data_IF_245783566285
#
_entry.id   IF_245783566285
#
_cell.length_a   1.000
_cell.length_b   1.000
_cell.length_c   1.000
_cell.angle_alpha   90.00
_cell.angle_beta   90.00
_cell.angle_gamma   90.00
#
_symmetry.space_group_name_H-M   'P 1'
#
loop_
_entity.id
_entity.type
_entity.pdbx_description
1 polymer ?
#
# COMPACT_ATOMS: atom_id res chain seq x y z
N UNK A 1 -39.82 -1.14 -13.02
CA UNK A 1 -38.61 -0.96 -13.77
C UNK A 1 -37.91 -2.27 -13.42
N UNK A 2 -37.47 -3.29 -14.21
CA UNK A 2 -36.29 -4.46 -13.96
C UNK A 2 -35.32 -4.05 -13.83
N UNK A 3 -34.52 -4.85 -12.52
CA UNK A 3 -32.93 -4.00 -12.25
C UNK A 3 -32.06 -4.41 -13.69
N UNK A 4 -31.35 -3.34 -14.42
CA UNK A 4 -30.19 -3.94 -15.42
C UNK A 4 -29.75 -5.02 -15.02
N UNK A 5 -29.35 -6.29 -15.33
CA UNK A 5 -28.43 -7.43 -15.31
C UNK A 5 -27.24 -6.82 -14.98
N UNK A 6 -26.15 -7.62 -14.01
CA UNK A 6 -25.20 -7.18 -13.12
C UNK A 6 -23.90 -7.33 -14.58
N UNK A 7 -23.52 -6.00 -14.39
CA UNK A 7 -22.19 -6.18 -15.62
C UNK A 7 -21.45 -7.80 -15.45
N UNK A 8 -20.72 -8.22 -16.49
CA UNK A 8 -19.83 -9.15 -16.70
C UNK A 8 -18.37 -8.76 -17.10
N UNK A 9 -17.53 -9.26 -16.52
CA UNK A 9 -16.23 -8.87 -16.68
C UNK A 9 -15.76 -10.41 -17.21
N UNK A 10 -14.32 -9.69 -17.88
CA UNK A 10 -13.92 -11.42 -18.61
C UNK A 10 -11.80 -10.87 -18.43
N UNK A 11 -11.51 -11.68 -17.38
CA UNK A 11 -9.77 -11.16 -17.77
C UNK A 11 -9.59 -11.87 -19.32
N UNK A 12 -8.97 -10.87 -19.91
CA UNK A 12 -8.47 -11.45 -21.57
C UNK A 12 -6.45 -12.28 -21.16
N UNK A 13 -5.75 -11.92 -20.23
CA UNK A 13 -4.44 -12.59 -20.76
C UNK A 13 -4.49 -13.32 -19.73
N UNK A 14 -5.13 -13.91 -19.73
CA UNK A 14 -6.03 -15.32 -18.37
C UNK A 14 -4.18 -16.38 -18.41
N UNK A 15 -3.48 -16.47 -19.40
CA UNK A 15 -2.46 -17.28 -19.70
C UNK A 15 -1.21 -16.44 -19.18
N UNK A 16 -1.02 -15.88 -19.38
CA UNK A 16 0.05 -15.08 -18.68
C UNK A 16 0.19 -14.71 -17.02
N UNK A 17 -1.50 -14.28 -16.86
CA UNK A 17 -2.05 -14.25 -15.26
C UNK A 17 -1.55 -15.40 -14.59
N UNK A 18 -2.20 -16.59 -15.22
CA UNK A 18 -1.60 -18.03 -14.42
C UNK A 18 -0.83 -17.87 -14.28
N UNK A 19 0.39 -17.93 -15.25
CA UNK A 19 1.65 -18.20 -15.54
C UNK A 19 2.21 -17.04 -14.10
N UNK A 20 1.56 -15.88 -14.14
CA UNK A 20 2.17 -15.09 -12.62
C UNK A 20 2.08 -15.48 -11.29
N UNK A 21 0.68 -16.60 -11.54
CA UNK A 21 0.16 -16.43 -10.14
C UNK A 21 0.72 -18.18 -9.86
N UNK A 22 1.47 -19.01 -10.81
CA UNK A 22 2.03 -19.88 -10.38
C UNK A 22 3.50 -19.17 -9.63
N UNK A 23 4.05 -18.54 -10.47
CA UNK A 23 5.83 -17.88 -10.39
C UNK A 23 5.02 -17.18 -8.55
N UNK A 24 4.06 -16.75 -8.54
CA UNK A 24 4.08 -15.86 -7.00
C UNK A 24 4.39 -17.15 -5.67
N UNK A 25 3.84 -18.32 -6.05
CA UNK A 25 4.83 -19.78 -5.25
C UNK A 25 5.34 -19.95 -4.72
N UNK A 26 6.55 -19.63 -6.15
CA UNK A 26 7.76 -20.55 -6.06
C UNK A 26 8.94 -19.36 -5.08
N UNK A 27 9.57 -19.81 -4.12
CA UNK A 27 10.35 -19.45 -2.98
C UNK A 27 11.48 -18.72 -4.41
N UNK A 28 12.02 -19.07 -5.06
CA UNK A 28 13.02 -18.74 -5.62
C UNK A 28 12.56 -17.22 -6.31
N UNK A 29 11.80 -16.84 -6.53
CA UNK A 29 11.74 -15.35 -6.69
C UNK A 29 11.87 -14.86 -5.56
N UNK A 30 11.98 -15.11 -4.27
CA UNK A 30 12.19 -13.56 -3.53
C UNK A 30 13.58 -13.88 -3.19
N UNK A 31 14.57 -15.17 -3.34
CA UNK A 31 16.00 -15.23 -3.01
C UNK A 31 16.49 -14.87 -4.12
N UNK A 32 17.02 -13.61 -3.89
CA UNK A 32 17.80 -12.88 -5.25
C UNK A 32 19.60 -13.61 -4.44
N UNK A 33 20.51 -14.11 -5.78
CA UNK A 33 21.53 -14.68 -4.98
C UNK A 33 22.60 -13.82 -4.82
N UNK A 34 22.30 -12.74 -5.79
CA UNK A 34 23.23 -11.47 -6.15
C UNK A 34 22.75 -10.18 -5.03
N UNK A 35 22.17 -10.49 -4.10
CA UNK A 35 21.79 -9.50 -2.88
C UNK A 35 22.98 -9.46 -2.07
N UNK A 36 23.48 -8.14 -1.48
CA UNK A 36 24.11 -8.27 -0.17
C UNK A 36 23.63 -8.66 0.99
N UNK A 37 24.07 -9.94 1.37
CA UNK A 37 23.57 -10.35 3.01
C UNK A 37 24.48 -9.73 3.95
N UNK A 38 25.38 -9.67 4.31
CA UNK A 38 26.23 -9.19 5.11
C UNK A 38 25.63 -7.13 4.60
N UNK A 39 26.23 -6.84 6.08
CA UNK A 39 25.88 -5.19 6.07
C UNK A 39 27.25 -4.94 5.47
N UNK A 40 27.32 -3.79 4.47
CA UNK A 40 28.31 -2.84 4.44
C UNK A 40 29.34 -2.79 5.81
N UNK A 41 30.95 -2.79 5.79
CA UNK A 41 31.34 -2.17 6.52
C UNK A 41 31.44 -0.54 6.66
N UNK A 42 30.90 0.55 7.66
CA UNK A 42 30.72 1.84 7.42
C UNK A 42 31.60 2.55 8.24
N UNK A 43 32.32 1.51 9.07
CA UNK A 43 33.37 2.46 10.05
C UNK A 43 32.84 3.48 11.17
N UNK A 44 31.18 2.81 11.14
CA UNK A 44 30.70 3.87 12.48
C UNK A 44 30.94 3.61 13.45
N UNK A 45 31.05 4.07 14.82
CA UNK A 45 31.25 4.09 16.38
C UNK A 45 29.66 2.98 16.69
N UNK A 46 30.38 2.20 17.63
CA UNK A 46 29.25 1.25 18.03
C UNK A 46 29.32 -0.53 17.52
N UNK A 47 28.37 -1.30 17.81
CA UNK A 47 28.23 -2.26 17.18
C UNK A 47 28.01 -2.65 16.12
N UNK A 48 28.19 -3.19 14.81
CA UNK A 48 28.20 -2.53 13.73
C UNK A 48 27.15 -3.66 12.91
N UNK A 49 25.78 -3.45 12.26
CA UNK A 49 24.94 -4.38 11.75
C UNK A 49 25.74 -5.57 11.32
N UNK A 50 25.44 -6.83 11.47
CA UNK A 50 25.64 -8.01 10.52
C UNK A 50 25.47 -8.27 9.19
N UNK A 51 23.80 -7.95 9.14
CA UNK A 51 23.37 -8.09 8.20
C UNK A 51 22.63 -7.00 7.79
N UNK A 52 22.67 -6.95 6.05
CA UNK A 52 21.91 -6.12 5.82
C UNK A 52 20.27 -5.71 5.38
N UNK A 53 20.09 -4.60 5.17
CA UNK A 53 18.93 -4.16 5.40
C UNK A 53 17.60 -5.15 3.97
N UNK A 54 18.22 -5.65 3.24
CA UNK A 54 17.61 -6.38 2.41
C UNK A 54 17.91 -7.66 2.93
N UNK A 55 18.65 -8.19 3.58
CA UNK A 55 18.90 -9.85 4.30
C UNK A 55 17.73 -9.67 5.18
N UNK A 56 17.13 -8.85 6.33
CA UNK A 56 16.20 -8.48 7.34
C UNK A 56 15.23 -8.40 6.75
N UNK A 57 14.68 -7.20 5.48
CA UNK A 57 13.37 -7.58 4.68
C UNK A 57 13.48 -8.94 4.11
N UNK A 58 14.32 -9.80 3.65
CA UNK A 58 14.09 -11.18 2.96
C UNK A 58 12.89 -11.81 4.44
N UNK A 59 13.90 -11.90 5.25
CA UNK A 59 13.63 -13.00 5.99
C UNK A 59 12.47 -12.59 6.71
N UNK A 60 11.83 -11.05 6.96
CA UNK A 60 10.80 -10.71 6.98
C UNK A 60 9.22 -10.67 6.01
N UNK A 61 9.94 -10.73 5.05
CA UNK A 61 9.09 -11.36 4.03
C UNK A 61 8.78 -12.58 4.14
N UNK A 62 9.42 -13.92 4.51
CA UNK A 62 9.22 -15.10 5.03
C UNK A 62 8.21 -14.89 6.05
N UNK A 63 8.55 -14.25 6.87
CA UNK A 63 7.65 -14.44 8.07
C UNK A 63 6.03 -13.98 7.74
N UNK A 64 5.99 -12.87 6.76
CA UNK A 64 4.87 -12.29 6.52
C UNK A 64 3.97 -13.63 5.57
N UNK A 65 4.58 -14.16 4.85
CA UNK A 65 4.08 -15.01 3.65
C UNK A 65 3.44 -16.35 4.10
N UNK A 66 4.00 -16.93 4.88
CA UNK A 66 4.10 -17.55 6.06
C UNK A 66 3.63 -17.82 7.47
N UNK A 67 3.18 -16.65 7.72
CA UNK A 67 2.61 -16.12 9.43
C UNK A 67 3.16 -16.80 10.14
N UNK A 68 4.63 -16.74 10.13
CA UNK A 68 5.69 -17.13 11.23
C UNK A 68 5.90 -16.60 12.56
N UNK A 69 6.16 -16.94 13.66
CA UNK A 69 6.47 -16.35 14.65
C UNK A 69 8.48 -15.95 14.36
N UNK A 70 8.93 -15.52 14.84
CA UNK A 70 10.57 -14.96 14.50
C UNK A 70 10.93 -15.84 15.02
N UNK A 71 10.88 -16.98 15.34
CA UNK A 71 12.00 -18.04 15.65
C UNK A 71 11.82 -18.85 14.67
N UNK A 72 10.46 -19.31 14.71
CA UNK A 72 10.01 -20.39 13.26
C UNK A 72 10.59 -19.65 11.88
N UNK A 73 10.65 -18.27 11.98
CA UNK A 73 11.11 -17.63 10.68
C UNK A 73 12.60 -18.06 10.50
N UNK A 74 13.52 -18.01 11.68
CA UNK A 74 14.91 -18.18 11.73
C UNK A 74 14.94 -19.55 11.51
N UNK A 75 14.34 -20.74 11.70
CA UNK A 75 14.09 -22.07 11.73
C UNK A 75 13.97 -22.26 10.16
N UNK A 76 13.04 -21.34 10.26
CA UNK A 76 12.66 -21.69 8.40
C UNK A 76 13.87 -21.25 7.13
N UNK A 77 14.13 -19.91 7.31
CA UNK A 77 15.35 -19.75 7.12
C UNK A 77 16.61 -20.35 6.61
N UNK A 78 17.03 -21.29 7.72
CA UNK A 78 17.89 -22.16 7.81
C UNK A 78 17.96 -23.69 6.50
N UNK A 79 16.70 -23.46 6.77
CA UNK A 79 16.02 -24.65 5.63
C UNK A 79 16.28 -24.27 4.21
N UNK A 80 15.48 -22.84 4.43
CA UNK A 80 15.38 -22.08 2.69
C UNK A 80 16.86 -22.14 2.33
N UNK A 81 17.91 -21.30 3.09
CA UNK A 81 19.07 -21.58 2.16
C UNK A 81 20.01 -22.45 1.73
N UNK A 82 19.90 -23.90 2.76
CA UNK A 82 20.25 -25.04 2.80
C UNK A 82 19.49 -25.29 1.26
N UNK A 83 18.85 -25.65 1.18
CA UNK A 83 18.03 -25.91 0.07
C UNK A 83 18.36 -25.37 -1.53
N UNK A 84 18.92 -23.82 -1.49
CA UNK A 84 19.20 -22.81 -1.85
C UNK A 84 20.52 -23.30 -2.32
N UNK A 85 21.41 -24.31 -1.60
CA UNK A 85 22.88 -24.45 -1.80
C UNK A 85 23.64 -23.16 -1.34
N UNK A 86 23.45 -22.19 -0.11
CA UNK A 86 23.98 -21.30 -0.21
C UNK A 86 23.85 -21.16 1.86
N UNK A 87 25.47 -21.23 1.56
CA UNK A 87 26.33 -21.32 3.26
C UNK A 87 26.20 -19.94 3.79
N UNK A 88 24.71 -19.05 4.15
CA UNK A 88 24.82 -17.50 4.43
C UNK A 88 24.06 -18.23 5.79
N UNK A 89 24.72 -17.18 6.95
CA UNK A 89 24.91 -17.15 8.40
C UNK A 89 23.22 -16.40 8.47
N UNK A 90 22.26 -16.89 9.57
CA UNK A 90 20.93 -17.20 9.49
C UNK A 90 20.71 -15.87 10.84
N UNK A 91 20.13 -14.91 10.20
CA UNK A 91 19.77 -13.90 11.90
C UNK A 91 18.97 -14.66 12.76
N UNK A 92 19.17 -14.51 14.17
CA UNK A 92 18.62 -14.77 14.97
C UNK A 92 17.46 -14.25 15.41
N UNK A 93 16.48 -14.39 16.43
CA UNK A 93 15.06 -14.14 16.37
C UNK A 93 14.85 -12.88 17.06
N UNK A 94 16.17 -12.66 17.94
CA UNK A 94 16.30 -11.42 18.52
C UNK A 94 17.22 -10.10 17.41
N UNK A 95 17.90 -10.59 16.89
CA UNK A 95 18.16 -10.06 15.73
C UNK A 95 17.37 -9.01 14.63
N UNK A 96 15.76 -10.48 14.13
CA UNK A 96 15.09 -9.73 13.63
C UNK A 96 13.96 -9.16 14.25
N UNK A 97 14.24 -9.23 15.78
CA UNK A 97 12.83 -8.17 16.56
C UNK A 97 13.98 -6.52 16.70
N UNK A 98 14.77 -6.61 16.95
CA UNK A 98 15.53 -5.49 16.99
C UNK A 98 15.48 -4.74 15.67
N UNK A 99 15.81 -5.43 14.60
CA UNK A 99 15.86 -4.78 13.18
C UNK A 99 14.61 -4.59 12.58
N UNK A 100 13.51 -5.17 13.15
CA UNK A 100 12.33 -4.62 12.65
C UNK A 100 11.71 -3.51 13.11
N UNK A 101 12.26 -3.33 14.10
CA UNK A 101 12.18 -1.46 14.59
C UNK A 101 12.76 -0.05 14.11
N UNK A 102 13.37 -0.86 13.57
CA UNK A 102 14.62 0.56 12.82
C UNK A 102 14.79 0.06 11.21
N UNK A 103 13.94 -0.95 10.48
CA UNK A 103 14.12 -1.08 9.44
C UNK A 103 13.49 -0.12 8.10
N UNK A 104 13.90 0.16 7.74
CA UNK A 104 13.13 1.39 6.37
C UNK A 104 12.95 0.44 5.04
N UNK A 105 12.05 0.05 5.63
CA UNK A 105 11.95 -1.06 4.48
C UNK A 105 11.28 -0.67 3.02
N UNK A 106 12.30 -1.26 1.91
CA UNK A 106 12.04 -0.42 0.96
C UNK A 106 11.06 -1.15 0.13
N UNK A 107 10.08 -0.86 -0.84
CA UNK A 107 9.37 -1.44 -1.43
C UNK A 107 9.36 -0.89 -3.33
N UNK A 108 9.82 -1.63 -3.99
CA UNK A 108 10.04 -1.28 -5.39
C UNK A 108 9.26 -1.28 -6.17
N UNK A 109 8.51 -0.35 -7.56
CA UNK A 109 7.93 -0.44 -8.25
C UNK A 109 8.68 0.04 -9.50
N UNK A 110 7.39 -0.21 -10.46
CA UNK A 110 7.88 0.29 -11.73
C UNK A 110 7.48 1.41 -12.04
N UNK A 111 8.53 2.15 -12.86
CA UNK A 111 8.44 3.59 -13.23
C UNK A 111 7.68 3.32 -14.98
N UNK A 112 6.94 3.95 -14.90
CA UNK A 112 5.91 4.07 -16.19
C UNK A 112 6.46 5.36 -17.16
N UNK A 113 6.39 5.19 -18.25
CA UNK A 113 6.04 6.87 -18.98
C UNK A 113 5.35 7.80 -19.50
N UNK A 114 5.47 8.06 -19.15
CA UNK A 114 4.21 9.52 -18.38
C UNK A 114 3.85 9.94 -17.39
N UNK A 115 2.75 11.03 -17.32
CA UNK A 115 2.29 11.21 -15.77
C UNK A 115 1.61 10.21 -14.78
N UNK A 116 2.11 9.98 -13.53
CA UNK A 116 1.20 9.21 -12.91
C UNK A 116 -0.11 9.76 -12.53
N UNK A 117 -1.12 8.02 -12.64
CA UNK A 117 -2.72 8.71 -12.32
C UNK A 117 -2.74 7.85 -10.86
N UNK A 118 -2.68 8.63 -9.72
CA UNK A 118 -2.68 8.00 -8.53
C UNK A 118 -3.95 7.83 -8.28
N UNK A 119 -4.66 6.81 -7.63
CA UNK A 119 -5.65 6.09 -6.82
C UNK A 119 -5.63 6.30 -5.59
N UNK A 120 -6.16 7.29 -4.44
CA UNK A 120 -5.84 7.45 -3.20
C UNK A 120 -7.05 6.87 -2.35
N UNK A 121 -6.60 5.99 -1.45
CA UNK A 121 -7.84 5.57 0.08
C UNK A 121 -7.10 5.22 0.82
N UNK A 122 -7.97 4.66 1.93
CA UNK A 122 -7.90 4.23 3.69
C UNK A 122 -8.13 3.44 3.46
N UNK A 123 -7.95 2.12 4.38
CA UNK A 123 -8.68 1.21 4.96
C UNK A 123 -8.37 0.86 6.51
N UNK A 124 -9.21 0.66 7.46
CA UNK A 124 -9.12 0.26 8.82
C UNK A 124 -8.57 -1.21 8.82
N UNK A 125 -6.99 -1.45 10.03
CA UNK A 125 -6.80 -2.61 10.11
C UNK A 125 -6.62 -3.14 11.25
N UNK A 126 -6.78 -4.19 11.93
CA UNK A 126 -6.96 -4.32 13.42
C UNK A 126 -4.97 -4.68 13.58
N UNK A 127 -4.90 -5.00 14.60
CA UNK A 127 -3.73 -4.92 15.82
C UNK A 127 -3.99 -5.97 17.05
N UNK A 128 -2.77 -6.65 17.25
CA UNK A 128 -3.11 -7.81 18.06
C UNK A 128 -2.40 -6.85 19.10
N UNK A 129 -3.21 -6.25 20.00
CA UNK A 129 -2.77 -5.63 21.24
C UNK A 129 -3.43 -6.02 22.67
N UNK A 130 -2.84 -5.79 23.55
CA UNK A 130 -3.36 -6.17 25.02
C UNK A 130 -5.01 -5.19 24.97
N UNK A 131 -5.40 -4.53 24.49
CA UNK A 131 -6.78 -4.23 24.62
C UNK A 131 -7.70 -4.97 23.98
N UNK A 132 -7.32 -6.22 23.16
CA UNK A 132 -8.27 -6.81 22.46
C UNK A 132 -8.47 -8.36 23.88
N UNK A 133 -7.11 -8.67 24.30
CA UNK A 133 -7.77 -9.20 25.71
C UNK A 133 -8.41 -8.66 26.70
N UNK A 134 -8.26 -7.61 27.27
CA UNK A 134 -9.09 -6.65 27.91
C UNK A 134 -10.27 -6.21 27.47
N UNK A 135 -10.82 -6.00 26.36
CA UNK A 135 -11.75 -5.95 25.91
C UNK A 135 -12.56 -7.30 26.02
N UNK A 136 -11.86 -8.36 26.10
CA UNK A 136 -12.47 -9.86 26.46
C UNK A 136 -12.64 -9.81 27.53
N UNK A 137 -12.27 -9.96 28.46
CA UNK A 137 -11.80 -9.74 29.96
C UNK A 137 -12.57 -9.13 30.74
N UNK A 138 -13.23 -7.15 30.26
CA UNK A 138 -13.64 -6.16 30.84
C UNK A 138 -14.56 -5.93 30.40
N UNK A 139 -14.73 -6.49 28.92
CA UNK A 139 -16.34 -6.04 28.59
C UNK A 139 -16.56 -5.15 27.61
N UNK A 140 -17.52 -4.51 26.85
CA UNK A 140 -17.31 -3.52 25.44
C UNK A 140 -16.99 -2.14 25.87
N UNK A 141 -16.46 -1.52 26.88
CA UNK A 141 -16.34 -0.40 27.37
C UNK A 141 -14.72 0.00 26.65
N UNK A 142 -14.11 -0.58 26.42
CA UNK A 142 -13.03 -0.27 25.75
C UNK A 142 -13.14 -0.83 24.19
N UNK A 143 -13.46 0.11 23.65
CA UNK A 143 -13.07 0.19 21.87
C UNK A 143 -12.12 -0.69 21.79
N UNK A 144 -11.75 -1.70 20.46
CA UNK A 144 -10.81 -2.17 20.03
C UNK A 144 -10.28 -0.77 19.33
N UNK A 145 -8.72 -1.12 19.53
CA UNK A 145 -7.68 0.17 18.89
C UNK A 145 -8.12 -0.06 17.42
N UNK A 146 -7.72 0.46 16.42
CA UNK A 146 -7.79 0.31 14.93
C UNK A 146 -6.56 1.14 14.54
N UNK A 147 -5.89 0.66 13.60
CA UNK A 147 -5.21 1.33 12.71
C UNK A 147 -5.79 1.99 11.17
N UNK A 148 -5.32 2.64 10.73
CA UNK A 148 -5.30 3.15 9.12
C UNK A 148 -4.28 2.86 8.46
N UNK A 149 -4.57 2.32 7.17
CA UNK A 149 -3.10 1.79 6.19
C UNK A 149 -4.05 3.22 5.01
N UNK A 150 -3.29 4.33 4.47
CA UNK A 150 -3.53 4.90 3.50
C UNK A 150 -2.45 4.34 2.49
N UNK A 151 -3.17 4.65 1.64
CA UNK A 151 -2.41 4.02 0.27
C UNK A 151 -2.16 5.01 -1.11
N UNK A 152 -1.39 5.24 -1.72
CA UNK A 152 -1.84 6.22 -2.88
C UNK A 152 -1.20 4.89 -3.98
N UNK A 153 -1.52 4.68 -5.02
CA UNK A 153 -1.44 3.59 -5.79
C UNK A 153 -1.77 4.12 -7.22
N UNK A 154 -0.71 3.83 -8.20
CA UNK A 154 -0.44 4.12 -9.74
C UNK A 154 -2.01 3.26 -10.39
N UNK A 155 -2.54 3.81 -11.04
CA UNK A 155 -3.65 3.66 -11.80
C UNK A 155 -3.29 2.40 -12.57
N UNK A 156 -1.98 2.60 -13.52
CA UNK A 156 -1.71 2.05 -14.21
C UNK A 156 -1.12 1.11 -14.19
N UNK A 157 0.33 0.54 -13.68
CA UNK A 157 0.86 -0.71 -12.53
C UNK A 157 0.37 -1.19 -11.81
N UNK A 158 -0.73 -0.41 -10.78
CA UNK A 158 -1.44 -0.73 -9.87
C UNK A 158 -0.51 -1.41 -8.54
N UNK A 159 0.91 -0.43 -8.70
CA UNK A 159 2.07 -1.06 -7.97
C UNK A 159 1.32 0.62 -6.84
N UNK A 160 1.45 -0.15 -5.71
CA UNK A 160 1.59 0.98 -4.27
C UNK A 160 2.77 1.90 -4.29
N UNK A 161 2.47 3.53 -4.54
CA UNK A 161 3.88 4.53 -4.40
C UNK A 161 4.26 5.19 -3.15
N UNK A 162 3.08 5.16 -2.57
CA UNK A 162 3.29 5.84 -0.92
C UNK A 162 2.03 4.89 -0.14
N UNK A 163 2.58 5.30 1.01
CA UNK A 163 2.33 4.71 2.15
C UNK A 163 2.03 5.45 3.60
N UNK A 164 0.96 5.34 3.73
CA UNK A 164 1.08 6.52 5.79
C UNK A 164 0.23 5.44 6.61
N UNK A 165 0.78 5.26 7.96
CA UNK A 165 0.38 3.94 8.97
C UNK A 165 0.06 5.01 10.13
N UNK A 166 -1.30 5.46 9.93
CA UNK A 166 -2.23 6.30 11.10
C UNK A 166 -3.07 5.62 12.35
N UNK A 167 -3.28 6.37 13.56
CA UNK A 167 -4.27 5.71 14.35
C UNK A 167 -5.56 5.94 13.67
N UNK A 168 -6.49 5.33 13.94
CA UNK A 168 -7.77 5.28 13.26
C UNK A 168 -8.65 6.21 13.83
N UNK A 169 -8.14 7.06 14.59
CA UNK A 169 -8.70 8.44 14.64
C UNK A 169 -8.69 9.45 13.67
N UNK A 170 -7.24 9.30 12.97
CA UNK A 170 -6.75 10.51 11.96
C UNK A 170 -7.90 10.47 10.60
N UNK A 171 -7.95 11.32 10.36
CA UNK A 171 -8.84 11.59 8.98
C UNK A 171 -7.93 11.35 7.77
N UNK A 172 -8.18 11.11 6.21
CA UNK A 172 -7.39 11.40 5.23
C UNK A 172 -6.81 12.78 4.44
N UNK A 173 -7.66 13.86 5.36
CA UNK A 173 -7.85 15.15 5.03
C UNK A 173 -5.87 15.04 5.11
N UNK A 174 -5.33 15.17 7.01
CA UNK A 174 -3.92 15.70 6.70
C UNK A 174 -2.68 15.02 5.83
N UNK A 175 -2.99 13.62 5.39
CA UNK A 175 -2.31 12.53 5.44
C UNK A 175 -1.87 12.72 3.88
N UNK A 176 -3.13 13.01 2.60
CA UNK A 176 -2.94 13.06 1.18
C UNK A 176 -1.83 13.83 0.94
N UNK A 177 -1.84 14.96 1.62
CA UNK A 177 -0.42 15.48 1.19
C UNK A 177 1.24 15.07 1.79
N UNK A 178 0.71 14.36 2.50
CA UNK A 178 2.16 13.24 3.00
C UNK A 178 2.61 12.62 2.00
N UNK A 179 1.03 11.76 1.83
CA UNK A 179 1.24 11.05 0.73
C UNK A 179 1.96 10.86 -0.75
N UNK A 180 1.55 12.35 -0.96
CA UNK A 180 2.43 13.36 -2.47
C UNK A 180 3.82 13.41 -1.74
N UNK A 181 4.44 13.50 -0.71
CA UNK A 181 5.52 14.04 -0.78
C UNK A 181 6.96 13.24 -0.53
N UNK A 182 5.79 11.54 -0.62
CA UNK A 182 6.80 10.04 -0.71
C UNK A 182 7.08 10.13 -2.26
N UNK A 183 6.28 10.82 -3.29
CA UNK A 183 6.42 10.39 -4.55
C UNK A 183 7.62 11.20 -4.48
N UNK A 184 8.65 10.83 -5.51
CA UNK A 184 10.10 11.63 -6.09
C UNK A 184 9.20 12.65 -7.16
N UNK A 185 9.96 14.35 -6.71
CA UNK A 185 9.89 15.06 -7.52
C UNK A 185 10.11 15.15 -8.84
N UNK A 186 11.03 14.29 -9.47
CA UNK A 186 10.76 14.07 -11.23
C UNK A 186 9.82 13.15 -11.26
N UNK A 187 9.09 12.64 -11.02
CA UNK A 187 7.78 12.10 -11.33
C UNK A 187 6.88 12.84 -11.47
N UNK A 188 6.45 13.05 -12.94
CA UNK A 188 5.22 13.68 -12.59
C UNK A 188 3.49 12.81 -12.76
N UNK A 189 3.06 13.99 -11.68
CA UNK A 189 1.53 13.25 -11.23
C UNK A 189 0.60 14.17 -11.99
N UNK A 190 -0.24 13.20 -13.01
CA UNK A 190 -1.19 14.08 -13.81
C UNK A 190 -2.67 14.09 -13.23
N UNK A 191 -3.28 13.05 -12.62
CA UNK A 191 -4.26 13.00 -11.70
C UNK A 191 -3.86 12.03 -10.66
N UNK A 192 -5.10 12.75 -9.28
CA UNK A 192 -4.70 12.15 -8.04
C UNK A 192 -6.69 12.11 -7.62
N UNK A 193 -7.25 10.96 -7.96
CA UNK A 193 -8.34 10.51 -7.75
C UNK A 193 -8.43 9.79 -6.00
N UNK A 194 -9.20 10.14 -5.38
CA UNK A 194 -9.49 10.17 -3.94
C UNK A 194 -11.24 10.55 -3.92
N UNK A 195 -11.19 9.53 -2.71
CA UNK A 195 -12.78 9.98 -2.21
C UNK A 195 -13.01 11.27 -1.56
N UNK A 196 -14.49 11.65 -0.91
CA UNK A 196 -14.81 12.87 -0.93
C UNK A 196 -14.59 13.47 0.39
N UNK A 197 -13.92 12.21 1.47
CA UNK A 197 -13.45 12.53 2.63
C UNK A 197 -12.35 13.68 2.59
N UNK A 198 -11.11 13.43 1.72
CA UNK A 198 -9.97 14.05 0.71
C UNK A 198 -11.00 15.48 0.14
N UNK A 199 -11.58 15.77 0.20
CA UNK A 199 -12.56 17.34 -0.33
C UNK A 199 -11.97 18.28 0.49
N UNK A 200 -11.28 19.04 1.07
CA UNK A 200 -10.81 19.75 1.84
C UNK A 200 -9.30 21.08 1.42
N UNK A 201 -9.57 22.15 1.47
CA UNK A 201 -8.32 22.89 0.56
C UNK A 201 -6.89 22.49 0.90
N UNK A 202 -6.48 22.14 1.81
CA UNK A 202 -5.40 21.54 2.02
C UNK A 202 -4.61 20.38 1.14
N UNK A 203 -5.49 19.36 0.69
CA UNK A 203 -5.43 18.29 -0.64
C UNK A 203 -5.75 18.83 -1.22
N UNK A 204 -6.87 19.93 -1.74
CA UNK A 204 -6.38 20.61 -3.44
C UNK A 204 -5.21 21.11 -3.58
N UNK A 205 -4.70 22.01 -2.14
CA UNK A 205 -3.60 22.63 -2.65
C UNK A 205 -2.54 21.71 -2.96
N UNK A 206 -2.21 20.98 -2.13
CA UNK A 206 -0.72 19.69 -2.52
C UNK A 206 -0.60 18.88 -3.63
N UNK A 207 -2.12 19.02 -4.16
CA UNK A 207 -2.30 18.24 -6.00
C UNK A 207 -1.86 19.07 -6.64
N UNK A 208 -2.38 20.44 -6.53
CA UNK A 208 -2.02 21.98 -7.72
C UNK A 208 -0.49 21.88 -7.11
N UNK A 209 0.45 21.87 -5.87
CA UNK A 209 1.26 22.39 -5.76
C UNK A 209 2.37 21.34 -6.67
N UNK A 210 1.62 19.91 -7.09
CA UNK A 210 2.86 18.84 -7.72
C UNK A 210 1.68 18.80 -9.36
N UNK A 211 1.22 19.75 -9.49
CA UNK A 211 0.88 20.19 -10.82
C UNK A 211 -0.41 19.16 -11.26
N UNK A 212 -0.74 18.22 -10.36
CA UNK A 212 -1.37 17.48 -10.72
C UNK A 212 -3.21 18.29 -10.95
N UNK A 213 -3.81 17.10 -11.49
CA UNK A 213 -4.98 17.74 -11.49
C UNK A 213 -5.99 16.67 -10.57
N UNK A 214 -6.85 16.98 -9.29
CA UNK A 214 -7.59 16.51 -8.47
C UNK A 214 -9.65 15.72 -8.90
N UNK A 215 -9.41 14.60 -8.90
CA UNK A 215 -10.45 13.96 -9.45
C UNK A 215 -11.25 13.49 -8.27
N UNK A 216 -11.62 14.74 -7.13
CA UNK A 216 -12.28 14.56 -5.92
C UNK A 216 -13.51 14.73 -6.19
N UNK A 217 -14.86 14.09 -5.09
CA UNK A 217 -15.81 14.45 -5.63
C UNK A 217 -16.55 14.10 -4.63
N UNK A 218 -17.19 15.49 -3.73
CA UNK A 218 -18.38 15.83 -2.64
C UNK A 218 -19.45 16.46 -3.45
N UNK A 219 -20.21 16.09 -2.84
CA UNK A 219 -21.58 17.09 -2.73
C UNK A 219 -21.38 18.27 -1.77
N UNK A 220 -21.76 19.34 -2.42
CA UNK A 220 -21.67 20.28 -1.08
C UNK A 220 -21.79 21.99 -1.82
N UNK A 221 -21.45 23.49 -0.97
CA UNK A 221 -21.82 24.13 -1.27
C UNK A 221 -20.46 24.51 -1.94
N UNK A 222 -20.41 25.84 -3.34
CA UNK A 222 -19.25 26.25 -3.59
C UNK A 222 -18.19 26.59 -2.76
N UNK A 223 -17.40 26.68 -2.28
CA UNK A 223 -16.47 27.86 -1.91
C UNK A 223 -15.95 29.12 -2.34
N UNK A 224 -15.80 30.27 -1.45
CA UNK A 224 -15.15 31.17 -2.13
C UNK A 224 -14.13 30.85 -2.69
N UNK A 225 -14.23 31.47 -4.05
CA UNK A 225 -12.97 31.38 -5.20
C UNK A 225 -11.40 32.18 -4.74
N UNK A 226 -11.38 32.60 -3.64
CA UNK A 226 -9.87 33.72 -3.32
C UNK A 226 -9.04 32.45 -3.19
N UNK A 227 -8.32 31.51 -3.89
CA UNK A 227 -7.41 30.70 -4.42
C UNK A 227 -7.72 29.57 -5.57
N UNK A 228 -6.50 29.17 -6.09
CA UNK A 228 -6.48 27.79 -7.09
C UNK A 228 -7.20 26.70 -6.84
N UNK A 229 -7.39 26.20 -5.71
CA UNK A 229 -7.82 25.05 -4.98
C UNK A 229 -9.58 25.00 -4.85
N UNK A 230 -9.98 26.43 -5.17
CA UNK A 230 -11.46 26.74 -4.45
C UNK A 230 -11.67 26.58 -5.67
N UNK A 231 -10.86 27.25 -6.89
CA UNK A 231 -11.71 27.15 -8.16
C UNK A 231 -11.74 25.91 -8.72
N UNK A 232 -10.52 25.17 -8.21
CA UNK A 232 -10.43 23.83 -9.56
C UNK A 232 -11.74 23.11 -8.62
N UNK A 233 -12.31 22.54 -7.33
CA UNK A 233 -13.33 22.10 -6.53
C UNK A 233 -14.30 22.61 -7.35
N UNK A 234 -14.38 23.59 -7.31
CA UNK A 234 -15.72 24.36 -7.80
C UNK A 234 -16.34 23.92 -8.87
N UNK A 235 -15.25 24.26 -9.87
CA UNK A 235 -15.41 23.88 -11.58
C UNK A 235 -15.81 22.12 -11.71
N UNK A 236 -15.58 21.38 -10.47
CA UNK A 236 -15.47 20.09 -10.77
C UNK A 236 -16.91 20.10 -10.23
N UNK A 237 -17.33 20.59 -8.74
CA UNK A 237 -19.09 21.00 -8.77
C UNK A 237 -19.89 21.08 -9.78
N UNK A 238 -19.24 22.37 -10.52
CA UNK A 238 -20.11 23.00 -11.61
C UNK A 238 -20.53 21.93 -12.76
N UNK A 239 -18.96 21.26 -13.36
CA UNK A 239 -18.93 20.10 -14.41
C UNK A 239 -20.12 19.25 -13.99
N UNK A 240 -20.18 18.69 -12.43
CA UNK A 240 -21.32 17.51 -11.60
C UNK A 240 -22.57 17.62 -12.09
N UNK A 241 -22.77 19.05 -11.67
CA UNK A 241 -24.25 19.44 -11.82
C UNK A 241 -24.62 19.96 -13.00
N UNK A 242 -23.71 20.45 -14.21
CA UNK A 242 -24.16 20.77 -15.28
C UNK A 242 -24.12 19.42 -16.48
N UNK A 243 -23.47 18.62 -16.22
CA UNK A 243 -23.20 17.08 -17.02
C UNK A 243 -23.96 15.87 -16.15
N UNK A 244 -23.67 15.82 -14.95
CA UNK A 244 -24.79 14.91 -14.53
C UNK A 244 -23.65 14.11 -13.57
N UNK A 245 -23.59 13.21 -12.66
CA UNK A 245 -23.04 12.16 -11.87
C UNK A 245 -22.05 11.34 -12.73
N UNK A 246 -23.40 10.35 -13.88
CA UNK A 246 -22.86 9.45 -14.34
C UNK A 246 -21.63 9.82 -15.54
N UNK A 247 -22.08 11.04 -16.34
CA UNK A 247 -21.50 11.62 -17.38
C UNK A 247 -20.06 12.44 -16.68
N UNK A 248 -20.00 12.51 -15.50
CA UNK A 248 -18.75 13.09 -15.20
C UNK A 248 -17.55 11.80 -14.19
N UNK A 249 -18.53 11.23 -13.84
CA UNK A 249 -17.40 9.73 -13.25
C UNK A 249 -17.07 8.73 -14.74
N UNK A 250 -17.66 9.28 -16.04
CA UNK A 250 -17.30 8.20 -17.07
C UNK A 250 -16.03 9.27 -17.45
N UNK A 251 -16.35 10.70 -17.72
CA UNK A 251 -15.11 11.45 -18.40
C UNK A 251 -13.82 11.73 -17.87
N UNK A 252 -13.98 11.79 -16.15
CA UNK A 252 -12.77 11.77 -15.03
C UNK A 252 -12.00 10.65 -15.10
N UNK A 253 -12.80 9.47 -15.02
CA UNK A 253 -12.22 8.01 -15.36
C UNK A 253 -12.45 7.87 -13.63
N UNK A 254 -13.35 8.39 -12.97
CA UNK A 254 -13.72 8.49 -11.15
C UNK A 254 -13.82 7.11 -11.13
N UNK A 255 -14.13 6.36 -11.51
CA UNK A 255 -14.58 4.00 -11.54
C UNK A 255 -13.80 3.44 -11.48
N UNK A 256 -12.13 4.00 -12.01
CA UNK A 256 -10.66 3.70 -11.58
C UNK A 256 -10.69 3.16 -9.99
N UNK A 257 -11.07 4.24 -9.12
CA UNK A 257 -11.00 4.53 -7.21
C UNK A 257 -11.35 2.55 -7.16
N UNK A 258 -12.51 2.24 -7.68
CA UNK A 258 -12.73 0.93 -7.22
C UNK A 258 -11.40 -0.25 -7.35
N UNK A 259 -10.03 0.01 -7.70
CA UNK A 259 -8.91 -0.81 -7.86
C UNK A 259 -8.43 -0.47 -6.41
N UNK A 260 -7.99 0.34 -5.94
CA UNK A 260 -7.61 0.49 -4.79
C UNK A 260 -8.39 -0.22 -3.83
N UNK A 261 -9.62 -0.35 -4.03
CA UNK A 261 -10.52 -0.75 -2.57
C UNK A 261 -9.90 -2.77 -2.71
N UNK A 262 -9.64 -3.03 -4.45
CA UNK A 262 -9.28 -4.49 -4.67
C UNK A 262 -7.78 -4.16 -3.96
N UNK A 263 -7.09 -4.01 -3.87
CA UNK A 263 -5.88 -3.79 -3.20
C UNK A 263 -5.92 -3.54 -2.05
N UNK A 264 -6.59 -3.01 -1.56
CA UNK A 264 -6.73 -2.91 0.40
C UNK A 264 -7.09 -4.78 0.81
N UNK A 265 -7.76 -4.87 0.07
CA UNK A 265 -7.93 -6.47 -0.26
C UNK A 265 -6.65 -7.40 -0.31
N UNK A 266 -6.34 -6.99 -1.29
CA UNK A 266 -5.00 -8.01 -1.00
C UNK A 266 -4.01 -7.94 0.03
N UNK A 267 -3.42 -6.49 0.44
CA UNK A 267 -3.11 -6.48 1.76
C UNK A 267 -3.86 -6.91 3.13
N UNK A 268 -4.92 -7.05 3.06
CA UNK A 268 -5.72 -7.61 4.15
C UNK A 268 -5.28 -9.43 4.42
N UNK A 269 -5.50 -9.95 2.74
CA UNK A 269 -5.20 -11.46 2.54
C UNK A 269 -3.82 -11.54 3.05
N UNK A 270 -3.13 -10.99 3.26
CA UNK A 270 -1.39 -11.44 3.69
C UNK A 270 -1.58 -11.11 5.05
N UNK A 271 -2.58 -11.29 5.59
CA UNK A 271 -2.79 -10.95 7.24
C UNK A 271 -3.65 -9.67 7.69
N UNK A 272 -4.97 -10.16 8.28
CA UNK A 272 -6.30 -9.19 8.52
C UNK A 272 -5.77 -8.25 9.79
N UNK A 273 -4.78 -8.72 10.29
CA UNK A 273 -4.65 -8.27 12.19
C UNK A 273 -2.50 -8.00 11.70
N UNK A 274 -2.27 -6.75 12.16
CA UNK A 274 -0.97 -6.69 12.71
C UNK A 274 0.10 -7.43 13.96
N UNK A 275 0.74 -8.25 13.66
CA UNK A 275 1.33 -9.21 14.58
C UNK A 275 1.82 -8.69 16.28
N UNK A 276 2.97 -7.30 15.12
CA UNK A 276 3.57 -6.34 15.90
C UNK A 276 2.72 -5.89 17.08
N UNK A 277 3.42 -5.58 18.47
CA UNK A 277 2.58 -5.10 19.27
C UNK A 277 2.89 -3.40 19.75
N UNK A 278 4.50 -2.96 18.91
CA UNK A 278 4.99 -1.66 19.31
C UNK A 278 4.16 -1.04 17.65
N UNK A 279 4.72 0.35 17.63
CA UNK A 279 4.00 1.40 16.40
C UNK A 279 5.13 1.25 15.05
N UNK A 280 6.16 1.13 15.45
CA UNK A 280 7.50 1.30 14.79
C UNK A 280 7.62 -0.60 13.96
N UNK A 281 7.90 -1.57 14.60
CA UNK A 281 7.62 -2.79 14.23
C UNK A 281 6.26 -3.34 13.02
N UNK A 282 4.68 -2.52 13.77
CA UNK A 282 3.75 -2.41 13.04
C UNK A 282 4.05 -1.78 11.28
N UNK A 283 4.77 -0.42 11.68
CA UNK A 283 4.76 0.04 9.72
C UNK A 283 5.59 -0.81 9.44
N UNK A 284 6.55 -1.43 9.57
CA UNK A 284 7.81 -1.93 8.84
C UNK A 284 6.93 -3.11 8.51
N UNK A 285 5.51 -4.07 9.18
CA UNK A 285 5.18 -5.01 8.55
C UNK A 285 4.12 -4.59 7.57
N UNK A 286 4.00 -3.56 7.66
CA UNK A 286 2.55 -2.85 6.54
C UNK A 286 3.45 -2.99 5.18
N UNK A 287 4.74 -2.13 5.44
CA UNK A 287 5.59 -1.67 4.20
C UNK A 287 6.14 -3.04 3.90
N UNK A 288 6.32 -3.83 4.41
CA UNK A 288 6.69 -5.54 4.05
C UNK A 288 5.85 -5.87 3.55
N UNK A 289 4.60 -5.94 3.96
CA UNK A 289 3.09 -6.16 2.78
C UNK A 289 3.03 -6.01 1.75
N UNK A 290 3.23 -4.18 1.40
CA UNK A 290 3.43 -3.56 0.58
C UNK A 290 4.67 -3.93 -0.14
N UNK A 291 5.61 -4.06 -0.18
CA UNK A 291 6.66 -4.67 -0.95
C UNK A 291 6.16 -5.94 -1.97
N UNK A 292 5.59 -6.93 -1.13
CA UNK A 292 5.32 -8.35 -1.14
C UNK A 292 3.99 -7.75 -2.27
N UNK A 293 3.08 -7.02 -2.18
CA UNK A 293 2.22 -7.16 -3.56
C UNK A 293 2.62 -5.93 -4.67
N UNK A 294 3.96 -5.41 -4.28
CA UNK A 294 4.13 -4.71 -5.51
C UNK A 294 5.15 -5.56 -6.43
N UNK A 295 5.88 -6.85 -5.68
CA UNK A 295 6.77 -7.50 -6.10
C UNK A 295 5.66 -8.82 -7.39
N UNK A 296 3.79 -8.91 -6.10
CA UNK A 296 3.18 -10.07 -6.98
C UNK A 296 2.61 -8.84 -8.62
N UNK A 297 2.81 -7.45 -8.15
CA UNK A 297 2.19 -6.81 -9.76
C UNK A 297 3.45 -7.12 -10.31
N UNK A 298 4.80 -6.84 -9.82
CA UNK A 298 5.49 -7.09 -11.36
C UNK A 298 5.75 -8.67 -12.16
N UNK A 299 5.44 -9.83 -11.23
CA UNK A 299 5.34 -10.66 -12.05
C UNK A 299 3.88 -11.16 -13.32
N UNK A 300 3.17 -10.06 -12.87
CA UNK A 300 2.09 -9.98 -13.39
C UNK A 300 0.52 -9.75 -12.83
N UNK A 301 -0.27 -9.41 -13.45
CA UNK A 301 -1.30 -8.75 -13.36
C UNK A 301 -2.57 -9.55 -14.10
N UNK A 302 -3.85 -9.17 -13.45
CA UNK A 302 -5.26 -9.71 -14.75
C UNK A 302 -5.48 -8.35 -15.60
N UNK A 303 -5.21 -8.43 -16.46
CA UNK A 303 -6.61 -7.41 -17.61
C UNK A 303 -8.03 -7.64 -17.53
N UNK A 304 -8.44 -7.17 -17.11
CA UNK A 304 -9.87 -7.50 -17.26
C UNK A 304 -10.53 -5.84 -17.95
N UNK A 305 -11.52 -6.77 -19.02
CA UNK A 305 -12.55 -5.95 -19.63
C UNK A 305 -13.90 -6.58 -19.60
N UNK A 306 -15.02 -5.23 -19.55
CA UNK A 306 -16.32 -5.63 -19.07
C UNK A 306 -16.63 -6.03 -20.63
N UNK A 307 -17.49 -7.06 -20.44
CA UNK A 307 -18.29 -8.14 -21.33
C UNK A 307 -19.74 -7.65 -21.56
N UNK A 308 -19.96 -7.55 -22.96
CA UNK A 308 -21.54 -6.52 -22.74
C UNK A 308 -22.47 -7.58 -22.29
#
# INVERSE_FOLDING_TARGET
>A
MTKPSPARYRTTNWFSYNAALRKRGSLLIWLDRAMSWLAPHEGRLGRPPVFSDAAIQFCLSIKVLFRLPLRQTAGMMVSLLRMAGLDWPVPDYSTLCHRQKTLAAQFLYRRVDGPLNLLVDSTGIKFLGNDEWQARKHGVQRRRQWRKVHLAMDAATSDIRAVEFTPGRDGDRPILPELLDQIPEDEEIGTVTADGACDARRCHSAIIARRATAIIRRNGRLWKEDCPAARARNETLRATRHYGRAFWKRWTGYHARSRIEAKMLCLKALGERIAAKDPDPQTAEIQIRIALINRFNALGTAEIVRVA
#
